data_IF_564769937399
#
_entry.id   IF_564769937399
#
_cell.length_a   1.000
_cell.length_b   1.000
_cell.length_c   1.000
_cell.angle_alpha   90.00
_cell.angle_beta   90.00
_cell.angle_gamma   90.00
#
_symmetry.space_group_name_H-M   'P 1'
#
loop_
_entity.id
_entity.type
_entity.pdbx_description
1 polymer ?
#
# COMPACT_ATOMS: atom_id res chain seq x y z
N UNK A 1 -1.47 0.92 -28.36
CA UNK A 1 0.24 0.47 -28.54
C UNK A 1 0.57 0.51 -26.83
N UNK A 2 1.15 -0.17 -26.35
CA UNK A 2 1.68 -0.07 -24.47
C UNK A 2 3.29 0.25 -24.86
N UNK A 3 3.71 1.28 -24.03
CA UNK A 3 5.03 1.32 -23.28
C UNK A 3 5.63 0.43 -22.96
N UNK A 4 7.06 0.00 -22.65
CA UNK A 4 7.93 -0.74 -21.98
C UNK A 4 8.28 -0.22 -20.90
N UNK A 5 8.16 -0.28 -19.66
CA UNK A 5 8.91 0.66 -18.74
C UNK A 5 9.85 -0.30 -17.79
N UNK A 6 11.05 0.50 -17.93
CA UNK A 6 11.83 0.21 -17.52
C UNK A 6 12.64 0.84 -15.67
N UNK A 7 12.83 0.18 -14.86
CA UNK A 7 13.31 0.50 -13.67
C UNK A 7 15.08 0.03 -13.58
N UNK A 8 15.29 1.23 -13.85
CA UNK A 8 17.43 1.32 -13.73
C UNK A 8 17.83 1.55 -12.58
N UNK A 9 19.34 1.64 -12.14
CA UNK A 9 19.77 2.36 -10.95
C UNK A 9 20.30 4.13 -11.77
N UNK A 10 19.65 4.41 -12.61
CA UNK A 10 19.89 5.53 -13.43
C UNK A 10 18.83 6.25 -14.29
N UNK A 11 17.62 5.96 -13.37
CA UNK A 11 16.35 6.78 -13.46
C UNK A 11 14.92 5.68 -14.21
N UNK A 12 13.74 6.18 -14.46
CA UNK A 12 13.31 5.25 -14.93
C UNK A 12 12.85 6.09 -16.75
N UNK A 13 12.96 4.46 -17.33
CA UNK A 13 13.03 4.54 -19.05
C UNK A 13 11.79 4.05 -19.44
N UNK A 14 10.99 5.14 -19.91
CA UNK A 14 10.06 4.57 -21.24
C UNK A 14 10.42 3.77 -22.93
N UNK A 15 10.47 2.84 -23.00
CA UNK A 15 10.56 2.23 -24.81
C UNK A 15 9.58 2.22 -25.29
N UNK A 16 9.55 2.57 -26.42
CA UNK A 16 7.69 2.41 -27.16
C UNK A 16 8.32 1.94 -28.42
N UNK A 17 9.24 0.61 -28.55
CA UNK A 17 9.67 0.10 -29.87
C UNK A 17 10.54 0.66 -30.62
N UNK A 18 10.66 1.44 -30.31
CA UNK A 18 11.78 2.20 -31.23
C UNK A 18 13.19 3.55 -30.46
N UNK A 19 12.60 3.96 -29.71
CA UNK A 19 13.17 4.63 -28.56
C UNK A 19 13.42 4.46 -27.45
N UNK A 20 14.59 4.74 -26.69
CA UNK A 20 14.45 5.21 -24.95
C UNK A 20 14.56 6.33 -24.79
N UNK A 21 13.39 6.91 -24.08
CA UNK A 21 13.35 8.10 -22.64
C UNK A 21 13.68 7.95 -21.43
N UNK A 22 14.42 8.22 -21.27
CA UNK A 22 14.88 8.25 -19.45
C UNK A 22 14.23 9.08 -18.54
N UNK A 23 13.41 9.27 -17.30
CA UNK A 23 13.24 10.51 -16.49
C UNK A 23 14.58 10.31 -15.55
N UNK A 24 14.94 11.32 -15.36
CA UNK A 24 15.73 11.24 -13.94
C UNK A 24 15.62 12.34 -13.30
N UNK A 25 16.18 12.37 -11.67
CA UNK A 25 15.40 13.28 -10.61
C UNK A 25 16.83 14.43 -11.14
N UNK A 26 16.35 15.67 -11.74
CA UNK A 26 17.46 16.44 -11.94
C UNK A 26 17.79 17.15 -10.77
N UNK A 27 18.73 17.50 -10.45
CA UNK A 27 19.41 18.39 -9.18
C UNK A 27 19.31 19.52 -8.97
N UNK A 28 19.02 20.45 -8.27
CA UNK A 28 18.62 21.39 -7.83
C UNK A 28 16.76 22.27 -7.97
N UNK A 29 16.30 20.96 -8.53
CA UNK A 29 14.62 20.94 -9.07
C UNK A 29 14.21 20.14 -7.89
N UNK A 30 14.42 20.54 -6.36
CA UNK A 30 13.55 20.09 -5.34
C UNK A 30 12.00 20.38 -5.30
N UNK A 31 11.65 21.25 -5.98
CA UNK A 31 10.44 21.92 -5.65
C UNK A 31 9.79 21.50 -7.00
N UNK A 32 9.83 20.51 -7.98
CA UNK A 32 9.05 19.53 -8.94
C UNK A 32 7.88 18.60 -8.24
N UNK A 33 7.05 18.30 -8.68
CA UNK A 33 7.22 16.62 -8.76
C UNK A 33 7.74 15.86 -10.07
N UNK A 34 8.30 15.23 -9.40
CA UNK A 34 9.38 14.66 -10.31
C UNK A 34 9.93 12.79 -9.50
N UNK A 35 10.43 12.25 -10.25
CA UNK A 35 11.20 11.31 -9.84
C UNK A 35 11.68 11.24 -8.55
N UNK A 36 11.43 10.25 -7.64
CA UNK A 36 11.91 10.97 -5.99
C UNK A 36 13.50 10.63 -5.99
N UNK A 37 14.43 9.46 -6.98
CA UNK A 37 15.56 9.49 -6.86
C UNK A 37 16.08 8.35 -7.91
N UNK A 38 17.06 8.52 -8.59
CA UNK A 38 17.34 7.74 -9.59
C UNK A 38 17.33 5.91 -9.90
N UNK A 39 17.51 5.63 -8.49
CA UNK A 39 18.01 4.29 -8.18
C UNK A 39 16.47 3.50 -8.02
N UNK A 40 15.70 3.06 -8.71
CA UNK A 40 14.53 2.38 -9.62
C UNK A 40 14.54 1.05 -8.87
N UNK A 41 13.73 1.07 -7.63
CA UNK A 41 13.90 -0.97 -6.95
C UNK A 41 12.58 -1.82 -7.57
N UNK A 42 11.60 -0.60 -7.86
CA UNK A 42 10.13 -1.32 -8.53
C UNK A 42 8.67 -0.54 -9.03
N UNK A 43 8.55 -1.03 -10.00
CA UNK A 43 7.30 -0.10 -11.12
C UNK A 43 6.22 -0.75 -10.80
N UNK A 44 5.52 -0.30 -10.93
CA UNK A 44 4.12 -1.63 -11.06
C UNK A 44 2.73 0.32 -11.40
N UNK A 45 1.80 -0.81 -12.57
CA UNK A 45 0.82 0.17 -12.96
C UNK A 45 -0.69 -0.23 -11.84
N UNK A 46 -1.55 1.01 -11.73
CA UNK A 46 -2.29 0.52 -11.43
C UNK A 46 -3.78 0.24 -11.98
N UNK A 47 -4.86 0.25 -11.83
CA UNK A 47 -6.14 0.30 -12.26
C UNK A 47 -6.85 1.47 -13.58
N UNK A 48 -5.91 2.74 -12.95
CA UNK A 48 -6.40 4.26 -12.94
C UNK A 48 -5.62 4.01 -14.31
N UNK A 49 -4.39 3.32 -14.59
CA UNK A 49 -3.01 4.13 -15.49
C UNK A 49 -2.21 5.03 -15.06
N UNK A 50 -2.13 5.14 -13.53
CA UNK A 50 -0.84 5.40 -13.21
C UNK A 50 0.23 4.61 -12.74
N UNK A 51 1.20 5.06 -12.95
CA UNK A 51 2.52 4.24 -12.60
C UNK A 51 3.25 4.59 -11.50
N UNK A 52 3.43 3.52 -10.38
CA UNK A 52 3.76 3.83 -9.21
C UNK A 52 5.45 3.42 -9.23
N UNK A 53 6.10 4.49 -8.73
CA UNK A 53 7.72 3.79 -9.02
C UNK A 53 8.55 4.05 -7.22
N UNK A 54 8.54 2.55 -7.00
CA UNK A 54 9.46 2.89 -5.80
C UNK A 54 10.54 2.92 -6.14
N UNK A 55 11.60 4.17 -5.31
CA UNK A 55 13.01 4.19 -5.30
C UNK A 55 13.62 3.50 -4.36
N UNK A 56 14.96 3.90 -4.11
CA UNK A 56 16.15 3.90 -2.68
C UNK A 56 16.72 5.08 -2.38
N UNK A 57 16.27 5.51 -1.31
CA UNK A 57 16.22 4.55 0.15
C UNK A 57 14.41 4.68 0.62
N UNK A 58 13.46 3.97 -0.31
CA UNK A 58 12.12 3.71 0.11
C UNK A 58 10.94 4.80 0.10
N UNK A 59 11.37 5.74 -1.03
CA UNK A 59 10.53 6.96 -1.69
C UNK A 59 9.77 6.00 -2.84
N UNK A 60 8.49 6.81 -2.57
CA UNK A 60 7.34 6.70 -4.03
C UNK A 60 7.14 8.28 -4.95
N UNK A 61 7.35 7.48 -5.93
CA UNK A 61 7.10 8.64 -7.31
C UNK A 61 5.35 8.36 -8.28
N UNK A 62 4.72 9.05 -8.73
CA UNK A 62 3.58 8.82 -9.13
C UNK A 62 4.13 9.67 -10.78
N UNK A 63 3.33 8.62 -11.63
CA UNK A 63 3.14 9.03 -13.39
C UNK A 63 2.15 8.94 -13.62
N UNK A 64 1.25 10.02 -14.20
CA UNK A 64 0.02 9.71 -14.95
C UNK A 64 0.32 9.49 -15.96
N UNK A 65 -0.08 8.20 -16.79
CA UNK A 65 0.56 7.73 -18.04
C UNK A 65 -0.52 7.99 -19.09
N UNK A 66 -1.73 9.13 -18.75
CA UNK A 66 -2.68 9.63 -19.80
C UNK A 66 -2.13 10.77 -19.81
N UNK A 67 -1.78 11.64 -18.44
CA UNK A 67 -1.14 13.28 -18.98
C UNK A 67 0.02 13.46 -19.14
N UNK A 68 1.07 12.10 -19.06
CA UNK A 68 2.20 12.07 -19.70
C UNK A 68 3.01 12.97 -18.62
N UNK A 69 2.88 12.55 -17.08
CA UNK A 69 3.50 13.65 -16.34
C UNK A 69 3.78 12.89 -14.77
N UNK A 70 4.50 13.57 -13.85
CA UNK A 70 4.54 13.16 -12.54
C UNK A 70 3.26 13.93 -11.83
N UNK A 71 2.84 12.98 -10.78
CA UNK A 71 1.83 14.05 -9.88
C UNK A 71 1.82 13.56 -8.75
N UNK A 72 1.21 14.73 -7.91
CA UNK A 72 1.69 14.79 -6.63
C UNK A 72 0.28 13.95 -6.26
N UNK A 73 0.91 12.83 -5.56
CA UNK A 73 -0.49 11.80 -4.75
C UNK A 73 -0.91 12.23 -3.40
N UNK A 74 0.16 12.96 -2.79
CA UNK A 74 0.01 13.52 -1.37
C UNK A 74 -1.05 14.21 -1.09
N UNK A 75 -1.09 15.57 -2.04
CA UNK A 75 -1.82 16.61 -2.23
C UNK A 75 -0.91 17.67 -0.88
N UNK A 76 -0.13 17.59 -1.10
CA UNK A 76 0.46 18.17 0.24
C UNK A 76 1.84 18.91 -0.29
N UNK A 77 2.25 18.20 -1.59
CA UNK A 77 3.78 18.45 -1.47
C UNK A 77 4.39 16.94 -1.10
N UNK A 78 5.72 16.94 -0.60
CA UNK A 78 6.48 16.23 -0.18
C UNK A 78 6.18 16.06 1.57
N UNK A 79 5.39 15.46 2.28
CA UNK A 79 5.13 15.42 3.57
C UNK A 79 6.36 14.91 4.53
N UNK A 80 7.54 14.12 3.72
CA UNK A 80 8.79 13.70 4.35
C UNK A 80 8.28 12.33 5.06
N UNK A 81 7.55 11.59 4.67
CA UNK A 81 6.99 10.29 5.24
C UNK A 81 7.52 9.33 4.24
N UNK A 82 8.62 8.40 4.52
CA UNK A 82 8.76 7.40 3.76
C UNK A 82 7.66 6.28 4.05
N UNK A 83 7.19 5.55 2.84
CA UNK A 83 6.57 4.01 2.65
C UNK A 83 7.68 3.21 2.07
N UNK A 84 7.31 1.92 2.62
CA UNK A 84 8.30 1.01 2.17
C UNK A 84 7.07 0.42 1.29
N UNK A 85 6.41 0.14 1.48
CA UNK A 85 5.32 -0.89 0.87
C UNK A 85 4.36 -0.44 0.13
N UNK A 86 3.43 -0.94 -0.99
CA UNK A 86 2.24 -0.72 -1.48
C UNK A 86 1.68 -1.73 -1.97
N UNK A 87 0.37 -1.72 -2.11
CA UNK A 87 -0.77 -2.27 -1.91
C UNK A 87 -1.77 -1.61 -3.15
N UNK A 88 -2.00 -2.83 -3.85
CA UNK A 88 -3.58 -1.82 -5.12
C UNK A 88 -4.70 -2.47 -4.78
N UNK A 89 -5.84 -2.14 -4.41
CA UNK A 89 -7.01 -2.65 -4.29
C UNK A 89 -7.88 -2.77 -5.56
N UNK A 90 -8.77 -3.75 -4.71
CA UNK A 90 -9.97 -4.52 -6.77
C UNK A 90 -10.52 -2.66 -6.53
N UNK A 91 -10.79 -1.92 -5.69
CA UNK A 91 -11.37 -0.78 -6.35
C UNK A 91 -10.83 0.35 -6.85
N UNK A 92 -9.29 -0.02 -6.80
CA UNK A 92 -8.52 0.90 -7.27
C UNK A 92 -7.61 2.15 -6.69
N UNK A 93 -8.18 2.02 -5.51
CA UNK A 93 -7.40 3.01 -4.39
C UNK A 93 -5.62 2.33 -3.64
N UNK A 94 -4.88 2.67 -3.66
CA UNK A 94 -3.67 2.44 -3.32
C UNK A 94 -3.18 2.89 -2.25
N UNK A 95 -2.72 1.81 -1.69
CA UNK A 95 -2.36 1.98 -0.04
C UNK A 95 -0.93 1.43 -0.01
N UNK A 96 -0.17 2.85 0.67
CA UNK A 96 1.10 3.05 0.56
C UNK A 96 1.17 3.06 2.29
N UNK A 97 2.57 2.16 2.86
CA UNK A 97 2.75 1.99 4.29
C UNK A 97 4.27 2.07 4.44
N UNK A 98 4.45 2.21 5.69
CA UNK A 98 5.73 1.00 6.44
C UNK A 98 5.71 0.72 7.26
N UNK A 99 6.50 0.29 8.13
CA UNK A 99 6.62 -0.87 9.39
C UNK A 99 6.16 0.25 10.63
N UNK A 100 6.61 1.79 10.39
CA UNK A 100 6.83 2.30 11.39
C UNK A 100 5.58 3.57 11.39
N UNK A 101 5.21 3.95 10.40
CA UNK A 101 4.81 5.17 9.97
C UNK A 101 2.95 5.19 9.86
N UNK A 102 2.29 3.60 9.87
CA UNK A 102 0.91 3.87 9.85
C UNK A 102 1.08 3.77 7.96
N UNK A 103 -0.21 4.37 7.75
CA UNK A 103 -1.02 3.95 6.55
C UNK A 103 -1.40 5.03 5.71
N UNK A 104 -1.16 5.09 4.52
CA UNK A 104 -1.73 6.38 3.58
C UNK A 104 -2.53 5.36 2.66
N UNK A 105 -3.73 5.75 2.62
CA UNK A 105 -4.87 5.12 1.59
C UNK A 105 -4.67 6.62 0.55
N UNK A 106 -4.69 6.25 -0.75
CA UNK A 106 -5.23 7.26 -1.93
C UNK A 106 -5.95 6.99 -2.36
N UNK A 107 -6.80 7.49 -2.76
CA UNK A 107 -8.11 7.56 -4.15
C UNK A 107 -7.92 8.62 -4.90
N UNK A 108 -8.23 7.67 -6.47
CA UNK A 108 -8.12 8.78 -7.55
C UNK A 108 -9.77 8.82 -7.69
N UNK A 109 -9.69 9.88 -8.04
CA UNK A 109 -10.98 10.79 -8.19
C UNK A 109 -11.49 10.35 -9.65
N UNK A 110 -12.28 10.61 -10.30
CA UNK A 110 -13.15 11.14 -12.01
C UNK A 110 -12.32 11.97 -12.49
N UNK A 111 -11.86 12.75 -11.95
CA UNK A 111 -11.25 13.60 -13.06
C UNK A 111 -9.44 13.71 -12.69
N UNK A 112 -9.25 12.40 -12.31
CA UNK A 112 -7.68 12.50 -12.04
C UNK A 112 -6.82 12.83 -10.96
N UNK A 113 -7.49 13.93 -10.07
CA UNK A 113 -6.75 14.27 -8.84
C UNK A 113 -6.97 13.13 -7.85
N UNK A 114 -5.58 13.07 -7.03
CA UNK A 114 -5.54 12.20 -5.43
C UNK A 114 -5.74 12.94 -4.39
N UNK A 115 -7.02 12.10 -3.94
CA UNK A 115 -6.95 12.58 -2.17
C UNK A 115 -6.09 11.61 -1.32
N UNK A 116 -5.99 11.49 -0.22
CA UNK A 116 -5.51 11.04 0.54
C UNK A 116 -5.52 10.98 1.96
N UNK A 117 -6.20 9.64 2.62
CA UNK A 117 -6.12 9.97 3.75
C UNK A 117 -5.27 8.86 4.92
N UNK A 118 -4.78 9.19 5.77
CA UNK A 118 -3.60 8.74 7.16
C UNK A 118 -4.41 7.89 7.91
N UNK A 119 -4.45 6.81 8.22
CA UNK A 119 -4.17 6.09 9.04
C UNK A 119 -3.11 5.60 10.55
N UNK A 120 -3.00 6.23 11.52
CA UNK A 120 -2.29 6.29 12.62
C UNK A 120 -2.84 6.48 13.85
N UNK A 121 -2.46 6.01 15.15
CA UNK A 121 -2.52 5.58 16.28
C UNK A 121 -3.29 7.17 16.89
N UNK A 122 -2.57 8.09 16.16
CA UNK A 122 -2.74 9.47 16.55
C UNK A 122 -4.16 10.15 16.40
N UNK A 123 -4.31 9.61 15.65
CA UNK A 123 -5.79 9.68 14.54
C UNK A 123 -6.86 8.85 15.35
N UNK A 124 -6.58 7.86 16.20
CA UNK A 124 -7.42 7.05 16.93
C UNK A 124 -8.01 5.94 15.57
N UNK A 125 -7.46 5.95 14.21
CA UNK A 125 -7.77 5.17 13.45
C UNK A 125 -7.14 3.91 12.90
N UNK A 126 -5.97 3.68 13.99
CA UNK A 126 -5.29 2.31 13.76
C UNK A 126 -5.11 1.79 15.20
N UNK A 127 -4.85 0.59 15.67
CA UNK A 127 -4.44 0.18 17.15
C UNK A 127 -3.10 0.31 17.06
N UNK A 128 -2.04 0.33 16.19
CA UNK A 128 -0.61 0.39 16.48
C UNK A 128 -0.18 0.99 14.80
N UNK A 129 1.02 1.69 15.24
CA UNK A 129 1.48 2.40 13.64
C UNK A 129 2.26 1.46 12.70
N UNK A 130 2.70 0.43 14.00
CA UNK A 130 3.76 -0.56 13.35
C UNK A 130 2.94 -1.65 12.54
N UNK A 131 3.29 -1.28 11.09
CA UNK A 131 2.43 -2.31 10.52
C UNK A 131 2.51 -4.20 9.69
N UNK A 132 2.54 -4.89 9.69
CA UNK A 132 2.91 -5.59 9.02
C UNK A 132 2.37 -6.63 7.95
N UNK A 133 1.24 -6.07 7.13
CA UNK A 133 0.36 -6.59 6.35
C UNK A 133 -0.55 -5.10 5.68
N UNK A 134 -0.72 -5.33 4.32
CA UNK A 134 -2.33 -5.13 4.15
C UNK A 134 -2.80 -5.66 3.11
N UNK A 135 -4.22 -6.42 3.44
CA UNK A 135 -4.57 -7.59 2.34
C UNK A 135 -6.24 -7.11 2.30
N UNK A 136 -6.88 -7.66 0.90
CA UNK A 136 -8.54 -7.28 0.91
C UNK A 136 -9.00 -8.35 1.22
N UNK A 137 -10.42 -8.55 1.34
CA UNK A 137 -10.81 -9.69 1.05
C UNK A 137 -11.92 -9.76 -0.33
N UNK A 138 -12.67 -10.85 -0.12
CA UNK A 138 -13.39 -10.73 -1.30
C UNK A 138 -14.81 -9.65 -1.53
N UNK A 139 -14.90 -9.13 -0.69
CA UNK A 139 -16.26 -8.19 -0.62
C UNK A 139 -15.44 -6.83 -0.70
N UNK A 140 -14.09 -6.59 -0.48
CA UNK A 140 -13.56 -5.06 -0.62
C UNK A 140 -13.12 -4.81 0.37
N UNK A 141 -13.31 -5.46 1.32
CA UNK A 141 -12.78 -5.28 2.90
C UNK A 141 -11.36 -4.98 2.82
N UNK A 142 -10.70 -3.98 3.36
CA UNK A 142 -9.41 -4.03 3.56
C UNK A 142 -8.64 -4.65 5.27
N UNK A 143 -8.16 -5.05 5.13
CA UNK A 143 -7.22 -5.28 6.72
C UNK A 143 -6.38 -5.02 6.61
N UNK A 144 -5.85 -4.61 8.15
CA UNK A 144 -4.35 -3.71 7.88
C UNK A 144 -3.89 -4.80 9.85
N UNK A 145 -3.30 -5.58 8.98
CA UNK A 145 -2.09 -5.84 10.66
C UNK A 145 -1.48 -5.27 11.26
N UNK A 146 -1.40 -5.06 12.40
CA UNK A 146 -0.81 -4.56 13.22
C UNK A 146 0.72 -5.15 13.92
N UNK A 147 1.31 -4.51 15.20
CA UNK A 147 1.78 -5.41 15.66
C UNK A 147 1.31 -5.41 16.89
N UNK A 148 -0.14 -4.51 17.17
CA UNK A 148 -0.64 -4.60 18.47
C UNK A 148 -2.32 -4.51 17.88
N UNK A 149 -2.80 -5.86 17.10
CA UNK A 149 -3.69 -5.53 16.46
C UNK A 149 -4.35 -5.52 15.15
N UNK A 150 -5.71 -5.77 14.87
CA UNK A 150 -6.07 -5.91 13.17
C UNK A 150 -7.56 -4.78 13.41
N UNK A 151 -7.16 -4.07 12.38
CA UNK A 151 -8.36 -2.85 11.53
C UNK A 151 -8.60 -3.65 10.33
N UNK A 152 -10.12 -2.91 10.27
CA UNK A 152 -10.28 -3.16 8.99
C UNK A 152 -10.83 -1.76 8.16
N UNK A 153 -10.72 -1.44 7.22
CA UNK A 153 -11.39 -0.55 6.77
C UNK A 153 -12.33 -1.02 5.05
N UNK A 154 -13.39 -0.60 5.45
CA UNK A 154 -14.64 -1.13 4.45
C UNK A 154 -15.82 0.54 4.28
N UNK A 155 -15.89 1.14 3.28
CA UNK A 155 -16.70 1.86 2.67
C UNK A 155 -16.80 3.24 3.27
N UNK A 156 -15.15 3.54 3.43
CA UNK A 156 -14.42 4.32 4.64
C UNK A 156 -14.76 4.52 5.95
N UNK A 157 -14.94 3.28 6.35
CA UNK A 157 -15.27 3.01 7.91
C UNK A 157 -14.25 2.43 8.25
N UNK A 158 -13.42 2.22 9.60
CA UNK A 158 -12.25 1.72 10.31
C UNK A 158 -13.39 1.14 11.24
N UNK A 159 -12.71 0.22 11.35
CA UNK A 159 -13.36 -1.25 12.52
C UNK A 159 -12.34 -1.66 13.16
N UNK A 160 -11.96 -1.96 14.71
CA UNK A 160 -11.07 -2.35 15.31
C UNK A 160 -11.26 -3.56 15.79
N UNK A 161 -10.94 -4.81 14.90
CA UNK A 161 -11.44 -6.51 15.09
C UNK A 161 -10.65 -6.85 16.30
N UNK A 162 -9.24 -6.47 17.01
CA UNK A 162 -8.65 -6.96 17.43
C UNK A 162 -7.50 -5.82 18.05
N UNK A 163 -7.63 -5.65 19.16
CA UNK A 163 -6.02 -4.88 19.66
C UNK A 163 -5.26 -5.07 20.74
N UNK A 164 -5.00 -6.65 20.97
CA UNK A 164 -3.84 -7.14 21.33
C UNK A 164 -2.94 -8.32 20.45
N UNK A 165 -3.55 -8.85 19.79
CA UNK A 165 -2.94 -10.07 18.97
C UNK A 165 -1.85 -9.47 18.13
N UNK A 166 -0.67 -10.01 18.10
CA UNK A 166 0.32 -9.38 17.05
C UNK A 166 0.23 -11.01 15.85
N UNK A 167 -0.39 -10.02 14.59
CA UNK A 167 -0.80 -10.49 13.14
C UNK A 167 0.81 -10.37 12.66
N UNK A 168 0.93 -11.91 12.25
CA UNK A 168 2.40 -11.63 11.23
C UNK A 168 1.96 -11.55 9.55
N UNK A 169 1.24 -12.00 9.23
CA UNK A 169 0.72 -11.98 7.86
C UNK A 169 -1.47 -12.49 7.96
N UNK A 170 -1.53 -12.39 6.81
CA UNK A 170 -2.63 -12.86 6.25
C UNK A 170 -3.07 -13.24 5.09
N UNK A 171 -4.03 -13.85 4.57
CA UNK A 171 -4.34 -14.60 3.13
C UNK A 171 -5.46 -14.69 2.91
N UNK A 172 -6.01 -14.35 1.79
CA UNK A 172 -7.45 -15.07 1.21
C UNK A 172 -7.61 -16.20 0.95
N UNK A 173 -9.04 -17.39 1.20
CA UNK A 173 -8.87 -18.42 1.08
C UNK A 173 -10.34 -18.50 0.50
N UNK A 174 -10.77 -18.96 -0.65
CA UNK A 174 -11.97 -18.52 -1.32
C UNK A 174 -12.90 -17.34 -0.87
N UNK A 175 -14.04 -17.49 -0.02
CA UNK A 175 -14.29 -16.21 0.05
C UNK A 175 -14.05 -15.36 1.75
N UNK A 176 -13.35 -16.23 2.34
CA UNK A 176 -12.60 -16.41 3.94
C UNK A 176 -11.60 -15.68 3.95
N UNK A 177 -11.22 -15.19 4.86
CA UNK A 177 -10.05 -14.75 5.09
C UNK A 177 -9.00 -14.99 6.38
N UNK A 178 -7.86 -15.10 6.36
CA UNK A 178 -7.37 -15.85 6.99
C UNK A 178 -6.24 -15.53 7.78
N UNK A 179 -5.69 -15.40 9.14
CA UNK A 179 -4.62 -14.27 9.74
C UNK A 179 -3.69 -15.34 10.88
N UNK A 180 -2.83 -14.95 10.34
CA UNK A 180 -1.25 -16.00 11.39
C UNK A 180 -1.11 -14.68 12.03
N UNK A 181 -0.86 -15.72 13.42
CA UNK A 181 -0.36 -14.58 14.71
C UNK A 181 1.47 -14.57 14.62
N UNK A 182 2.42 -14.19 15.19
CA UNK A 182 3.29 -14.36 15.80
C UNK A 182 3.90 -15.52 16.61
N UNK A 183 2.77 -15.82 17.20
CA UNK A 183 2.78 -17.21 18.21
C UNK A 183 2.22 -18.58 17.42
N UNK A 184 1.78 -17.91 16.04
CA UNK A 184 1.33 -19.05 15.33
C UNK A 184 0.02 -19.69 15.50
N UNK A 185 -0.28 -19.08 16.15
CA UNK A 185 -2.23 -19.37 16.10
C UNK A 185 -2.77 -18.70 14.40
N UNK A 186 -3.87 -19.67 14.44
CA UNK A 186 -4.38 -19.15 13.02
C UNK A 186 -5.91 -18.63 13.04
N UNK A 187 -6.02 -17.78 12.66
CA UNK A 187 -7.52 -16.71 12.67
C UNK A 187 -8.40 -17.20 11.50
N UNK A 188 -9.73 -17.17 11.71
CA UNK A 188 -10.63 -17.30 10.36
C UNK A 188 -11.38 -15.80 10.58
N UNK A 189 -12.05 -15.07 9.70
CA UNK A 189 -12.66 -14.57 9.20
C UNK A 189 -13.78 -14.95 8.03
N UNK A 190 -14.74 -14.99 8.58
CA UNK A 190 -16.07 -15.56 7.31
C UNK A 190 -16.54 -14.55 6.76
N UNK A 191 -16.27 -14.25 5.47
CA UNK A 191 -16.78 -13.52 4.58
C UNK A 191 -18.06 -12.46 5.13
N UNK A 192 -17.91 -11.31 5.02
CA UNK A 192 -19.06 -10.43 5.46
C UNK A 192 -18.79 -10.60 6.95
N UNK A 193 -18.36 -11.27 7.59
CA UNK A 193 -18.34 -11.19 9.05
C UNK A 193 -16.77 -10.28 9.77
N UNK A 194 -18.07 -9.67 11.29
CA UNK A 194 -16.44 -8.44 11.39
C UNK A 194 -16.01 -9.57 12.72
N UNK A 195 -15.99 -10.77 12.76
CA UNK A 195 -15.46 -11.47 13.47
C UNK A 195 -14.47 -12.77 13.27
N UNK A 196 -13.06 -12.54 14.06
CA UNK A 196 -12.30 -13.43 13.87
C UNK A 196 -12.02 -15.00 14.65
N UNK A 197 -12.49 -15.76 14.40
CA UNK A 197 -12.22 -17.15 15.39
C UNK A 197 -11.23 -17.84 15.17
N UNK A 198 -10.70 -18.32 16.45
CA UNK A 198 -9.64 -19.07 16.44
C UNK A 198 -9.59 -20.57 15.75
N UNK A 199 -8.62 -21.21 14.74
CA UNK A 199 -8.88 -22.29 14.30
C UNK A 199 -8.42 -23.30 14.74
N UNK A 200 -6.93 -22.59 15.00
CA UNK A 200 -5.58 -23.46 15.46
C UNK A 200 -4.62 -22.77 16.16
N UNK A 201 -4.31 -23.07 17.69
CA UNK A 201 -3.45 -22.33 18.37
C UNK A 201 -2.05 -23.18 18.42
N UNK A 202 -0.69 -23.33 18.07
CA UNK A 202 0.23 -23.51 18.42
C UNK A 202 1.06 -24.50 19.92
N UNK A 203 0.23 -23.57 20.81
CA UNK A 203 0.59 -23.67 22.25
C UNK A 203 -0.60 -24.47 23.00
N UNK A 204 -1.49 -24.92 22.21
CA UNK A 204 -2.27 -26.09 22.44
C UNK A 204 -1.87 -27.51 21.58
N UNK A 205 -0.89 -27.51 20.90
CA UNK A 205 -0.46 -28.52 20.39
C UNK A 205 0.97 -28.68 20.81
N UNK A 206 1.48 -27.77 21.61
CA UNK A 206 2.87 -28.24 22.41
C UNK A 206 2.81 -28.88 24.17
N UNK A 207 1.56 -28.87 24.86
CA UNK A 207 1.00 -29.82 26.02
C UNK A 207 0.24 -31.01 25.31
#
# INVERSE_FOLDING_TARGET
KGFLWLGTLDGLTRYDGNTFLTYQLESGKHDQISLADNRIKHVAEDKNGFLWIKTVPELFSCYDLQKACFVDFTGTGSDGENYSEIFMSSNGDVWLWHRRNGVRQIVCEDDRTMTSVKFRTKFGNLPDDRIKFINEDSSGRIWIGTMQGLASVYKGKVEFIDRKLNFSSSFPHGEDMYFLTKSGDVYRCVNGSKKIDCLASLSAIAG
#
